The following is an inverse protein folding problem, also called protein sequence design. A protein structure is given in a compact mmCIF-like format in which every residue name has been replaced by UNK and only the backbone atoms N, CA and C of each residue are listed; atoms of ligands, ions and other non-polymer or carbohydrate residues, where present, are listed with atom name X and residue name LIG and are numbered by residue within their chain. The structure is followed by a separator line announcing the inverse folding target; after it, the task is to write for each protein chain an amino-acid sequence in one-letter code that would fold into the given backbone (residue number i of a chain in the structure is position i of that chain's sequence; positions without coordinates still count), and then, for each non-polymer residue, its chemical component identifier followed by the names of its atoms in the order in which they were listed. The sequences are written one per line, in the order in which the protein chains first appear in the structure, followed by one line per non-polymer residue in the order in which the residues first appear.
data_IF_787390387378
#
_entry.id   IF_787390387378
#
_cell.length_a   1.000
_cell.length_b   1.000
_cell.length_c   1.000
_cell.angle_alpha   90.00
_cell.angle_beta   90.00
_cell.angle_gamma   90.00
#
_symmetry.space_group_name_H-M   'P 1'
#
loop_
_entity.id
_entity.type
_entity.pdbx_description
1 polymer ?
#
# COMPACT_ATOMS: atom_id res chain seq x y z
N UNK A 1 -21.93 8.48 7.16
CA UNK A 1 -20.08 8.38 7.40
C UNK A 1 -19.63 9.48 6.13
N UNK A 2 -19.00 9.96 6.29
CA UNK A 2 -18.68 11.13 5.19
C UNK A 2 -16.86 10.73 4.53
N UNK A 3 -16.99 11.21 3.69
CA UNK A 3 -15.50 11.19 2.34
C UNK A 3 -14.28 11.35 3.24
N UNK A 4 -14.40 11.77 4.01
CA UNK A 4 -13.50 12.22 4.87
C UNK A 4 -12.67 10.94 6.09
N UNK A 5 -13.94 10.60 6.87
CA UNK A 5 -13.98 9.26 7.54
C UNK A 5 -13.74 8.14 7.08
N UNK A 6 -14.05 7.93 5.78
CA UNK A 6 -14.08 6.74 4.69
C UNK A 6 -12.70 7.02 4.42
N UNK A 7 -11.93 8.06 3.90
CA UNK A 7 -10.64 7.97 3.55
C UNK A 7 -9.52 8.16 4.93
N UNK A 8 -10.03 8.24 6.16
CA UNK A 8 -9.21 8.02 7.20
C UNK A 8 -8.98 6.78 7.92
N UNK A 9 -10.39 6.09 7.30
CA UNK A 9 -10.42 4.63 7.40
C UNK A 9 -10.17 3.24 7.29
N UNK A 10 -9.92 3.82 5.47
CA UNK A 10 -9.26 3.47 4.98
C UNK A 10 -7.70 3.67 4.56
N UNK A 11 -7.31 4.73 4.81
CA UNK A 11 -5.28 4.84 5.15
C UNK A 11 -5.49 3.92 5.94
N UNK A 12 -5.62 4.08 7.35
CA UNK A 12 -5.50 3.01 8.58
C UNK A 12 -5.70 1.36 7.59
N UNK A 13 -6.48 0.97 7.15
CA UNK A 13 -6.62 -0.40 6.44
C UNK A 13 -5.45 -0.57 5.42
N UNK A 14 -5.24 0.45 4.59
CA UNK A 14 -3.89 0.41 3.70
C UNK A 14 -2.96 0.33 4.43
N UNK A 15 -2.20 0.54 5.85
CA UNK A 15 -1.33 0.59 6.51
C UNK A 15 -1.18 -0.81 7.03
N UNK A 16 -2.36 -1.34 7.74
CA UNK A 16 -2.36 -2.77 8.59
C UNK A 16 -1.96 -3.32 7.11
N UNK A 17 -3.32 -3.50 6.46
CA UNK A 17 -2.99 -5.03 5.16
C UNK A 17 -1.34 -5.07 4.91
N UNK A 18 -1.21 -3.65 4.10
CA UNK A 18 0.51 -4.01 3.81
C UNK A 18 1.26 -4.03 4.83
N UNK A 19 1.63 -3.67 5.88
CA UNK A 19 2.54 -4.20 7.06
C UNK A 19 2.08 -5.56 7.47
N UNK A 20 1.04 -6.09 7.26
CA UNK A 20 1.02 -7.86 7.56
C UNK A 20 1.38 -8.40 6.60
N UNK A 21 0.78 -7.94 5.24
CA UNK A 21 1.01 -8.86 4.00
C UNK A 21 2.49 -8.53 3.82
N UNK A 22 3.39 -7.38 3.86
CA UNK A 22 4.28 -7.82 3.99
C UNK A 22 5.38 -8.40 5.17
N UNK A 23 4.89 -8.47 6.24
CA UNK A 23 5.25 -9.33 7.05
C UNK A 23 5.44 -11.00 6.78
N UNK A 24 4.07 -11.49 6.48
CA UNK A 24 4.07 -12.57 6.03
C UNK A 24 5.29 -13.15 4.54
N UNK A 25 4.87 -11.80 3.81
CA UNK A 25 5.43 -12.28 2.18
C UNK A 25 7.23 -12.46 2.79
N UNK A 26 7.83 -11.84 3.79
CA UNK A 26 9.29 -11.48 4.08
C UNK A 26 9.01 -12.96 5.33
N UNK A 27 8.19 -13.44 5.50
CA UNK A 27 8.51 -14.70 6.55
C UNK A 27 8.28 -16.03 5.57
N UNK A 28 7.39 -15.75 4.37
CA UNK A 28 7.96 -16.54 3.40
C UNK A 28 8.79 -16.96 2.55
N UNK A 29 9.73 -16.15 2.44
CA UNK A 29 11.24 -15.85 2.04
C UNK A 29 11.76 -17.17 2.98
N UNK A 30 11.95 -16.67 4.42
CA UNK A 30 12.79 -17.55 4.86
C UNK A 30 11.96 -19.04 5.47
N UNK A 31 10.81 -19.00 5.44
CA UNK A 31 10.15 -20.20 6.04
C UNK A 31 9.28 -20.89 4.65
N UNK A 32 9.53 -21.78 4.65
CA UNK A 32 8.64 -22.06 3.54
C UNK A 32 7.26 -23.05 3.59
N UNK A 33 7.11 -23.26 5.24
CA UNK A 33 5.61 -23.12 5.52
C UNK A 33 4.72 -22.25 5.23
N UNK A 34 5.50 -20.79 5.11
CA UNK A 34 4.59 -19.61 5.09
C UNK A 34 4.11 -19.01 3.34
N UNK A 35 4.68 -19.93 2.40
CA UNK A 35 4.83 -20.10 1.41
C UNK A 35 3.41 -20.53 0.76
N UNK A 36 2.09 -19.66 1.06
CA UNK A 36 0.96 -20.54 0.87
C UNK A 36 0.28 -19.66 -0.31
N UNK A 37 -0.49 -20.27 -0.83
CA UNK A 37 -1.58 -19.89 -2.23
C UNK A 37 -1.75 -18.47 -1.97
N UNK A 38 -2.74 -18.26 -0.50
CA UNK A 38 -3.23 -17.53 0.05
C UNK A 38 -2.84 -16.66 0.20
N UNK A 39 -1.43 -16.25 0.18
CA UNK A 39 -0.53 -15.04 0.76
C UNK A 39 -0.41 -13.63 -0.85
N UNK A 40 -0.78 -14.86 -1.98
CA UNK A 40 -0.33 -13.36 -3.22
C UNK A 40 -2.24 -13.29 -3.28
N UNK A 41 -3.34 -13.64 -3.30
CA UNK A 41 -4.62 -12.94 -2.69
C UNK A 41 -4.68 -11.62 -1.28
N UNK A 42 -3.70 -11.92 -0.59
CA UNK A 42 -3.36 -11.10 0.04
C UNK A 42 -2.96 -9.43 -0.16
N UNK A 43 -1.47 -9.59 -0.90
CA UNK A 43 -1.15 -9.20 -1.40
C UNK A 43 -1.73 -8.47 -2.46
N UNK A 44 -2.26 -8.84 -3.44
CA UNK A 44 -3.16 -8.02 -4.92
C UNK A 44 -4.56 -7.51 -3.82
N UNK A 45 -5.06 -8.09 -2.53
CA UNK A 45 -6.08 -7.01 -2.26
C UNK A 45 -5.45 -5.71 -0.97
N UNK A 46 -3.99 -6.44 -0.43
CA UNK A 46 -3.97 -4.94 0.08
C UNK A 46 -3.16 -3.59 -0.40
N UNK A 47 -2.91 -4.13 -2.14
CA UNK A 47 -2.35 -3.52 -3.13
C UNK A 47 -3.36 -2.55 -3.82
N UNK A 48 -4.26 -3.14 -3.91
CA UNK A 48 -5.65 -2.65 -4.32
C UNK A 48 -6.06 -1.84 -3.73
N UNK A 49 -6.55 -1.77 -2.39
CA UNK A 49 -7.16 -0.80 -1.49
C UNK A 49 -6.28 0.68 -1.53
N UNK A 50 -4.99 -0.16 -1.75
CA UNK A 50 -4.46 1.98 -2.45
C UNK A 50 -5.40 2.79 -3.31
N UNK A 51 -5.83 2.42 -4.25
CA UNK A 51 -6.50 2.85 -5.68
C UNK A 51 -8.12 3.57 -4.99
N UNK A 52 -8.85 3.09 -4.60
CA UNK A 52 -9.96 3.95 -3.43
C UNK A 52 -9.32 4.76 -2.54
N UNK A 53 -8.06 4.55 -1.67
CA UNK A 53 -7.47 5.66 -0.93
C UNK A 53 -7.40 6.78 -1.62
N UNK A 54 -6.55 6.31 -3.26
CA UNK A 54 -6.40 7.74 -3.56
C UNK A 54 -7.41 8.52 -4.15
N UNK A 55 -8.53 7.53 -4.83
CA UNK A 55 -9.75 8.10 -5.29
C UNK A 55 -10.23 9.29 -4.16
N UNK A 56 -10.69 8.50 -3.29
CA UNK A 56 -10.60 9.49 -2.37
C UNK A 56 -10.23 10.79 -1.70
N UNK A 57 -8.89 10.52 -1.80
CA UNK A 57 -8.25 11.77 -1.70
C UNK A 57 -7.80 12.76 -2.50
N UNK A 58 -8.38 12.55 -3.82
CA UNK A 58 -8.27 13.34 -4.82
C UNK A 58 -10.06 14.03 -4.52
N UNK A 59 -10.82 13.31 -4.61
CA UNK A 59 -12.18 13.67 -4.26
C UNK A 59 -12.45 14.83 -3.28
N UNK A 60 -11.79 14.60 -2.16
CA UNK A 60 -11.83 15.75 -1.49
C UNK A 60 -11.22 16.83 -1.39
N UNK A 61 -9.80 16.94 -2.38
CA UNK A 61 -9.28 18.13 -2.46
C UNK A 61 -9.89 18.85 -3.99
N UNK A 62 -10.80 17.79 -4.73
CA UNK A 62 -11.51 18.36 -6.19
C UNK A 62 -12.52 18.81 -5.79
N UNK A 63 -13.41 18.17 -5.53
CA UNK A 63 -14.88 18.13 -4.93
C UNK A 63 -15.34 19.30 -3.84
N UNK A 64 -14.33 18.60 -2.43
CA UNK A 64 -14.76 19.14 -1.32
C UNK A 64 -13.71 20.56 -0.87
N UNK A 65 -12.50 20.62 -1.50
CA UNK A 65 -12.12 21.93 -1.61
C UNK A 65 -10.65 21.56 -0.48
N UNK A 66 -10.35 20.83 -0.30
CA UNK A 66 -9.88 20.54 1.41
C UNK A 66 -8.16 20.55 0.77
N UNK A 67 -7.69 21.43 1.14
CA UNK A 67 -6.54 21.59 0.88
C UNK A 67 -5.65 20.46 2.05
N UNK A 68 -4.71 19.57 1.53
CA UNK A 68 -3.99 18.35 2.16
C UNK A 68 -2.21 19.43 2.49
N UNK A 69 -2.05 18.74 3.73
CA UNK A 69 -0.33 19.14 3.84
C UNK A 69 0.57 19.01 2.61
N UNK A 70 1.75 19.62 2.09
CA UNK A 70 2.35 19.71 1.34
C UNK A 70 3.02 18.41 0.78
N UNK A 71 3.24 17.32 1.76
CA UNK A 71 4.02 15.86 1.39
C UNK A 71 2.78 14.84 1.34
N UNK A 72 1.70 15.62 2.06
CA UNK A 72 0.63 14.20 1.77
C UNK A 72 0.38 13.83 0.52
N UNK A 73 0.10 15.00 -0.37
CA UNK A 73 -0.41 14.71 -1.78
C UNK A 73 1.17 14.00 -2.92
N UNK A 74 2.15 14.24 -2.56
CA UNK A 74 3.22 13.88 -2.65
C UNK A 74 3.16 11.81 -2.21
N UNK A 75 3.00 11.82 -1.08
CA UNK A 75 3.03 10.72 -0.84
C UNK A 75 2.06 9.87 -0.94
N UNK A 76 0.74 10.27 -1.41
CA UNK A 76 -0.52 9.75 -1.48
C UNK A 76 -0.65 8.90 -3.11
N UNK A 77 0.28 9.56 -3.93
CA UNK A 77 0.22 9.55 -5.51
C UNK A 77 1.88 8.65 -5.56
N UNK A 78 3.00 8.00 -4.56
CA UNK A 78 3.75 7.59 -4.50
C UNK A 78 3.38 6.23 -4.31
N UNK A 79 2.46 6.30 -3.43
CA UNK A 79 1.37 4.53 -3.14
C UNK A 79 1.30 4.15 -4.46
N UNK A 80 0.46 4.53 -4.96
CA UNK A 80 0.38 3.45 -6.54
C UNK A 80 0.96 3.12 -7.39
N UNK A 81 1.79 4.59 -7.69
CA UNK A 81 3.35 4.49 -7.98
C UNK A 81 3.85 3.33 -7.93
N UNK A 82 4.34 2.97 -6.55
CA UNK A 82 5.46 1.72 -6.03
C UNK A 82 4.46 0.45 -6.16
N UNK A 83 3.25 0.50 -6.43
CA UNK A 83 2.27 -0.73 -6.16
C UNK A 83 2.89 -1.25 -8.12
N UNK A 84 2.95 -0.36 -9.07
CA UNK A 84 3.07 -0.52 -10.39
C UNK A 84 4.54 -0.88 -10.82
N UNK A 85 5.43 -0.53 -10.02
CA UNK A 85 6.49 -0.67 -9.92
C UNK A 85 7.07 -2.27 -9.09
N UNK A 86 6.09 -2.43 -8.37
CA UNK A 86 6.41 -3.66 -7.53
C UNK A 86 5.77 -4.83 -8.35
N UNK A 87 4.97 -4.24 -9.22
CA UNK A 87 4.39 -5.14 -10.39
C UNK A 87 5.06 -5.33 -11.46
N UNK A 88 5.48 -4.73 -11.75
CA UNK A 88 6.80 -4.64 -13.09
C UNK A 88 7.94 -5.28 -13.06
N UNK A 89 8.68 -5.16 -11.97
CA UNK A 89 9.65 -5.91 -11.39
C UNK A 89 9.68 -7.27 -11.30
N UNK A 90 7.87 -7.79 -10.53
CA UNK A 90 7.37 -8.87 -10.16
C UNK A 90 7.37 -10.11 -11.87
N UNK A 91 7.63 -9.35 -12.92
CA UNK A 91 6.88 -9.78 -13.96
C UNK A 91 8.38 -10.08 -15.16
N UNK A 92 9.48 -9.30 -14.81
CA UNK A 92 10.66 -9.04 -15.60
C UNK A 92 11.76 -9.98 -14.70
N UNK A 93 12.18 -9.06 -14.01
CA UNK A 93 13.90 -9.61 -13.25
C UNK A 93 13.95 -10.10 -12.39
N UNK A 94 12.89 -10.18 -10.87
CA UNK A 94 13.16 -10.71 -9.84
C UNK A 94 12.35 -11.84 -9.27
N UNK A 95 11.81 -12.99 -10.15
CA UNK A 95 10.86 -13.97 -9.73
C UNK A 95 11.38 -14.92 -8.92
N UNK A 96 13.10 -15.32 -8.49
CA UNK A 96 13.32 -15.73 -7.23
C UNK A 96 13.44 -14.90 -6.55
N UNK A 97 12.73 -13.94 -6.13
CA UNK A 97 13.34 -13.16 -4.97
C UNK A 97 11.51 -12.52 -4.08
N UNK A 98 10.75 -13.03 -4.70
CA UNK A 98 9.21 -12.04 -5.31
C UNK A 98 8.58 -12.38 -3.76
N UNK A 99 8.73 -12.76 -2.87
CA UNK A 99 8.72 -12.67 -1.27
C UNK A 99 9.52 -11.74 -0.72
N UNK A 100 10.34 -11.40 -0.90
CA UNK A 100 11.47 -10.61 -0.36
C UNK A 100 11.27 -8.82 -0.92
N UNK A 101 10.63 -8.58 -2.31
CA UNK A 101 9.72 -7.82 -3.31
C UNK A 101 8.86 -7.37 -2.68
N UNK A 102 7.74 -8.15 -2.50
CA UNK A 102 6.39 -7.79 -2.03
C UNK A 102 6.56 -7.85 -0.49
N UNK A 103 7.49 -7.92 0.19
CA UNK A 103 7.61 -8.16 1.84
C UNK A 103 8.07 -6.48 2.24
N UNK A 104 9.10 -6.18 1.47
CA UNK A 104 9.67 -5.26 1.96
C UNK A 104 9.06 -3.95 1.32
N UNK A 105 8.42 -4.37 -0.13
CA UNK A 105 7.25 -3.68 -0.67
C UNK A 105 6.23 -2.87 -0.12
N UNK A 106 5.58 -4.02 0.75
CA UNK A 106 4.40 -3.84 1.48
C UNK A 106 4.96 -3.23 2.93
N UNK A 107 6.06 -3.30 3.50
CA UNK A 107 6.80 -2.36 4.80
C UNK A 107 7.08 -1.14 4.07
N UNK A 108 7.32 -0.80 2.52
CA UNK A 108 7.47 0.78 2.38
C UNK A 108 6.61 1.44 2.21
N UNK A 109 5.05 0.60 1.76
CA UNK A 109 3.70 1.23 1.07
C UNK A 109 3.47 1.38 2.51
N UNK A 110 3.60 0.40 3.55
CA UNK A 110 2.78 0.93 5.24
C UNK A 110 3.57 1.85 5.55
N UNK A 111 5.07 2.22 5.72
CA UNK A 111 5.66 3.28 5.77
C UNK A 111 4.86 4.56 5.45
N UNK A 112 5.23 4.27 3.96
CA UNK A 112 4.23 6.05 3.41
C UNK A 112 3.54 6.05 3.82
N UNK A 113 2.27 5.06 4.00
CA UNK A 113 1.08 5.47 4.59
C UNK A 113 1.51 6.06 5.80
N UNK A 114 1.76 5.97 6.92
CA UNK A 114 2.22 6.30 8.11
C UNK A 114 2.41 7.60 8.23
N UNK A 115 3.78 7.55 6.88
CA UNK A 115 4.36 9.26 6.86
C UNK A 115 3.19 10.15 6.21
N UNK A 116 2.37 9.61 5.53
CA UNK A 116 1.38 10.55 5.18
C UNK A 116 0.47 10.72 6.47
N UNK A 117 0.37 10.13 6.92
CA UNK A 117 -1.33 10.27 7.51
C UNK A 117 -0.62 11.34 9.29
N UNK A 118 0.43 11.12 9.89
CA UNK A 118 1.75 12.01 10.49
C UNK A 118 2.03 13.00 10.37
N UNK A 119 2.52 12.90 9.24
CA UNK A 119 3.78 14.17 9.24
C UNK A 119 3.12 15.26 8.03
N UNK A 120 2.64 16.68 8.75
CA UNK A 120 2.33 17.47 7.88
C UNK A 120 2.83 17.97 7.41
#
# INVERSE_FOLDING_TARGET
MSVQDLHGDLAWAVVVANGLVGSWALGAHWLAALRRRALWWFVVASQVLIFPQMAFGVWLMAVDGVEPPSMHTFYGFLLPFTVLILFGYSRTSVRSYLYLLYGLGGWFLMGLGIRAMILH
#
